data_IF_305454330112
#
_entry.id   IF_305454330112
#
_cell.length_a   1.000
_cell.length_b   1.000
_cell.length_c   1.000
_cell.angle_alpha   90.00
_cell.angle_beta   90.00
_cell.angle_gamma   90.00
#
_symmetry.space_group_name_H-M   'P 1'
#
loop_
_entity.id
_entity.type
_entity.pdbx_description
1 polymer ?
#
# COMPACT_ATOMS: atom_id res chain seq x y z
N UNK A 1 -34.24 40.19 -55.67
CA UNK A 1 -34.13 40.59 -54.33
C UNK A 1 -35.59 39.23 -53.32
N UNK A 2 -34.75 39.01 -52.17
CA UNK A 2 -35.36 38.07 -51.51
C UNK A 2 -35.27 36.34 -51.80
N UNK A 3 -34.34 35.75 -51.52
CA UNK A 3 -34.15 34.95 -49.93
C UNK A 3 -34.72 34.12 -49.33
N UNK A 4 -35.10 32.98 -49.39
CA UNK A 4 -34.88 31.82 -48.73
C UNK A 4 -33.44 31.04 -48.96
N UNK A 5 -32.78 31.16 -47.71
CA UNK A 5 -31.87 29.61 -47.78
C UNK A 5 -32.23 28.68 -46.44
N UNK A 6 -31.66 27.74 -46.72
CA UNK A 6 -31.79 26.41 -46.13
C UNK A 6 -30.61 25.91 -46.31
N UNK A 7 -29.24 25.77 -45.18
CA UNK A 7 -29.21 24.62 -44.14
C UNK A 7 -28.38 23.54 -44.93
N UNK A 8 -26.95 24.03 -44.97
CA UNK A 8 -25.43 23.44 -44.14
C UNK A 8 -25.53 22.13 -43.67
N UNK A 9 -24.15 21.23 -44.02
CA UNK A 9 -23.16 21.42 -44.53
C UNK A 9 -22.42 19.78 -44.31
N UNK A 10 -21.58 19.12 -44.96
CA UNK A 10 -21.01 17.99 -44.89
C UNK A 10 -19.66 18.04 -44.09
N UNK A 11 -19.75 17.40 -43.06
CA UNK A 11 -18.83 17.04 -42.09
C UNK A 11 -18.93 15.77 -41.28
N UNK A 12 -19.14 14.78 -42.18
CA UNK A 12 -19.01 13.41 -41.77
C UNK A 12 -17.07 12.72 -41.49
N UNK A 13 -16.33 13.51 -40.51
CA UNK A 13 -15.11 12.82 -39.91
C UNK A 13 -15.64 12.26 -38.70
N UNK A 14 -14.69 10.85 -38.83
CA UNK A 14 -15.13 9.74 -38.50
C UNK A 14 -13.70 10.18 -37.19
N UNK A 15 -14.70 10.21 -36.14
CA UNK A 15 -13.60 10.84 -34.96
C UNK A 15 -13.09 8.86 -34.79
N UNK A 16 -12.26 8.51 -34.76
CA UNK A 16 -11.29 7.32 -34.07
C UNK A 16 -11.38 7.31 -32.55
N UNK A 17 -12.75 6.51 -31.90
CA UNK A 17 -12.40 6.15 -30.41
C UNK A 17 -11.86 5.23 -30.55
N UNK A 18 -10.47 5.93 -30.07
CA UNK A 18 -9.16 5.02 -29.24
C UNK A 18 -9.54 4.39 -28.07
N UNK A 19 -10.64 3.55 -28.40
CA UNK A 19 -10.52 2.41 -26.87
C UNK A 19 -9.10 1.63 -26.17
N UNK A 20 -8.64 2.61 -25.73
CA UNK A 20 -7.55 1.74 -24.92
C UNK A 20 -7.94 1.02 -24.00
N UNK A 21 -8.65 -0.49 -24.60
CA UNK A 21 -8.92 -1.20 -23.78
C UNK A 21 -7.98 -1.91 -22.66
N UNK A 22 -8.59 -1.74 -21.72
CA UNK A 22 -7.65 -2.35 -20.62
C UNK A 22 -7.67 -3.83 -20.45
N UNK A 23 -6.42 -4.79 -20.53
CA UNK A 23 -6.76 -5.87 -20.67
C UNK A 23 -6.81 -6.98 -20.04
N UNK A 24 -7.77 -6.95 -19.72
CA UNK A 24 -8.50 -7.89 -18.70
C UNK A 24 -7.80 -9.12 -19.45
N UNK A 25 -6.68 -9.72 -18.83
CA UNK A 25 -6.22 -11.08 -19.12
C UNK A 25 -5.09 -11.44 -18.35
N UNK A 26 -4.55 -13.02 -17.92
CA UNK A 26 -3.67 -13.53 -17.64
C UNK A 26 -2.31 -13.79 -18.71
N UNK A 27 -1.38 -13.01 -18.71
CA UNK A 27 -0.17 -13.45 -19.36
C UNK A 27 0.24 -14.53 -18.87
N UNK A 28 0.92 -15.47 -19.83
CA UNK A 28 2.26 -15.97 -19.46
C UNK A 28 3.31 -16.02 -20.32
N UNK A 29 4.52 -16.38 -19.38
CA UNK A 29 5.54 -16.68 -19.50
C UNK A 29 6.16 -17.15 -18.82
N UNK A 30 7.68 -17.55 -19.36
CA UNK A 30 8.70 -18.84 -19.14
C UNK A 30 9.86 -17.98 -18.26
N UNK A 31 10.29 -18.95 -17.26
CA UNK A 31 11.48 -18.12 -16.31
C UNK A 31 12.23 -19.32 -16.42
N UNK A 32 13.74 -18.88 -16.64
CA UNK A 32 14.88 -19.89 -16.29
C UNK A 32 15.47 -19.71 -14.61
N UNK A 33 15.56 -20.72 -14.01
CA UNK A 33 16.22 -20.79 -12.67
C UNK A 33 17.13 -21.56 -12.41
N UNK A 34 18.30 -21.79 -11.55
CA UNK A 34 18.76 -22.81 -11.33
C UNK A 34 18.14 -24.03 -10.40
N UNK A 35 18.36 -24.89 -10.58
CA UNK A 35 17.45 -26.12 -9.82
C UNK A 35 17.28 -26.06 -8.52
N UNK A 36 18.73 -25.88 -7.44
CA UNK A 36 18.41 -25.52 -6.33
C UNK A 36 17.51 -24.40 -5.61
N UNK A 37 17.56 -23.38 -6.88
CA UNK A 37 16.76 -22.29 -6.53
C UNK A 37 15.05 -22.60 -6.86
N UNK A 38 14.50 -23.11 -7.73
CA UNK A 38 13.62 -23.80 -7.79
C UNK A 38 13.04 -24.92 -6.70
N UNK A 39 14.15 -25.34 -6.56
CA UNK A 39 13.99 -26.82 -4.53
C UNK A 39 13.10 -25.50 -4.05
N UNK A 40 14.27 -24.36 -3.36
CA UNK A 40 13.77 -23.44 -2.39
C UNK A 40 12.48 -22.87 -2.52
N UNK A 41 11.80 -22.73 -3.51
CA UNK A 41 10.83 -22.05 -4.19
C UNK A 41 9.79 -22.99 -3.85
N UNK A 42 9.95 -24.13 -4.13
CA UNK A 42 8.72 -25.15 -3.64
C UNK A 42 8.65 -25.31 -2.27
N UNK A 43 9.52 -25.32 -1.42
CA UNK A 43 9.73 -25.56 -0.16
C UNK A 43 8.92 -24.80 0.50
N UNK A 44 8.99 -23.18 0.34
CA UNK A 44 9.11 -22.08 0.20
C UNK A 44 6.65 -22.25 0.33
N UNK A 45 6.42 -22.84 -0.48
CA UNK A 45 5.10 -22.88 -1.39
C UNK A 45 4.57 -23.47 -0.32
N UNK A 46 4.56 -24.85 0.02
CA UNK A 46 4.30 -26.04 0.75
C UNK A 46 3.94 -25.43 2.24
N UNK A 47 5.17 -25.10 2.77
CA UNK A 47 5.18 -24.40 4.32
C UNK A 47 4.34 -23.20 4.73
N UNK A 48 4.14 -22.32 3.37
CA UNK A 48 3.26 -21.10 3.60
C UNK A 48 2.11 -21.03 2.73
N UNK A 49 1.63 -22.22 2.55
CA UNK A 49 0.56 -22.68 2.08
C UNK A 49 -0.55 -21.93 0.64
N UNK A 50 0.70 -21.68 0.17
CA UNK A 50 0.60 -20.98 -1.14
C UNK A 50 -0.10 -22.49 -2.07
N UNK A 51 -1.62 -21.87 -3.17
CA UNK A 51 -2.03 -22.39 -4.10
C UNK A 51 -1.21 -22.80 -5.32
N UNK A 52 -0.79 -22.38 -5.98
CA UNK A 52 0.87 -22.62 -6.85
C UNK A 52 1.99 -21.73 -6.62
N UNK A 53 2.98 -21.98 -7.61
CA UNK A 53 4.21 -21.53 -8.15
C UNK A 53 3.79 -20.23 -8.42
N UNK A 54 3.06 -19.81 -8.88
CA UNK A 54 2.36 -18.46 -9.76
C UNK A 54 1.65 -17.53 -9.18
N UNK A 55 1.35 -18.22 -7.58
CA UNK A 55 0.54 -17.62 -6.72
C UNK A 55 1.40 -16.44 -6.15
N UNK A 56 2.39 -17.33 -5.04
CA UNK A 56 3.98 -16.83 -4.55
C UNK A 56 4.82 -16.10 -5.97
N UNK A 57 4.86 -16.21 -6.89
CA UNK A 57 5.42 -15.35 -7.59
C UNK A 57 4.63 -13.83 -8.02
N UNK A 58 3.31 -14.18 -8.18
CA UNK A 58 2.59 -12.70 -8.23
C UNK A 58 2.93 -12.16 -7.06
N UNK A 59 3.01 -12.91 -6.06
CA UNK A 59 2.65 -11.66 -4.49
C UNK A 59 3.99 -11.31 -4.46
N UNK A 60 5.29 -12.11 -4.72
CA UNK A 60 6.30 -11.64 -4.39
C UNK A 60 7.09 -10.55 -5.38
N UNK A 61 6.07 -10.21 -6.89
CA UNK A 61 6.54 -9.62 -7.72
C UNK A 61 5.51 -8.18 -7.29
N UNK A 62 4.16 -8.53 -7.03
CA UNK A 62 3.45 -7.30 -6.33
C UNK A 62 4.50 -6.72 -5.10
N UNK A 63 4.93 -7.45 -4.18
CA UNK A 63 5.24 -7.22 -2.78
C UNK A 63 6.69 -5.99 -3.34
N UNK A 64 7.42 -6.43 -4.19
CA UNK A 64 9.09 -5.61 -5.05
C UNK A 64 7.79 -4.45 -5.83
N UNK A 65 6.99 -4.70 -6.55
CA UNK A 65 6.41 -3.26 -7.20
C UNK A 65 5.88 -2.28 -5.97
N UNK A 66 5.06 -2.68 -4.90
CA UNK A 66 5.49 -1.84 -3.65
C UNK A 66 6.34 -1.14 -3.16
N UNK A 67 7.70 -1.92 -2.66
CA UNK A 67 8.46 -1.44 -2.50
C UNK A 67 9.38 -0.03 -2.97
N UNK A 68 9.31 -0.50 -4.53
CA UNK A 68 9.32 0.71 -5.34
C UNK A 68 8.68 1.63 -5.47
N UNK A 69 7.46 1.46 -5.52
CA UNK A 69 6.46 2.70 -5.52
C UNK A 69 6.95 3.59 -3.97
N UNK A 70 7.44 2.67 -3.00
CA UNK A 70 7.82 3.66 -2.15
C UNK A 70 9.17 4.43 -1.66
N UNK A 71 9.62 4.17 -2.96
CA UNK A 71 10.84 4.58 -3.43
C UNK A 71 10.49 6.16 -3.63
N UNK A 72 9.49 6.87 -4.44
CA UNK A 72 9.39 7.51 -4.90
C UNK A 72 8.69 8.45 -3.95
N UNK A 73 9.22 9.90 -3.94
CA UNK A 73 9.09 10.70 -2.30
C UNK A 73 7.15 11.60 -2.80
N UNK A 74 7.37 11.18 -4.35
CA UNK A 74 5.96 12.03 -5.10
C UNK A 74 4.96 11.61 -5.03
N UNK A 75 4.77 10.15 -4.38
CA UNK A 75 3.71 9.14 -4.67
C UNK A 75 2.97 9.26 -2.95
N UNK A 76 1.58 9.43 -2.91
CA UNK A 76 0.92 8.90 -1.91
C UNK A 76 0.52 7.78 -1.72
N UNK A 77 0.98 7.19 -0.42
CA UNK A 77 0.87 6.06 -0.26
C UNK A 77 0.01 5.33 1.14
N UNK A 78 -0.51 4.50 0.81
CA UNK A 78 -1.34 4.06 2.45
C UNK A 78 -0.54 3.06 3.29
N UNK A 79 -0.39 3.17 4.13
CA UNK A 79 0.03 1.92 5.48
C UNK A 79 -0.53 1.72 6.37
N UNK A 80 -0.26 0.80 7.36
CA UNK A 80 -0.87 0.36 8.29
C UNK A 80 0.07 0.04 9.29
N UNK A 81 0.22 0.70 10.20
CA UNK A 81 1.26 0.96 11.61
C UNK A 81 0.64 0.24 12.53
N UNK A 82 1.22 -1.06 12.55
CA UNK A 82 0.86 -2.10 14.32
C UNK A 82 1.95 -1.56 15.20
N UNK A 83 1.28 -1.30 16.35
CA UNK A 83 2.50 -1.51 17.48
C UNK A 83 2.07 -2.00 18.84
N UNK A 84 2.40 -2.45 19.75
CA UNK A 84 2.46 -2.88 21.12
C UNK A 84 3.15 -1.67 21.68
N UNK A 85 2.46 -1.72 23.59
CA UNK A 85 2.68 -0.89 24.11
C UNK A 85 2.49 -0.78 25.34
N UNK A 86 3.60 -0.48 26.36
CA UNK A 86 2.94 -0.52 27.84
C UNK A 86 2.02 0.67 28.28
N UNK A 87 0.85 0.25 28.40
CA UNK A 87 -0.08 1.68 29.13
C UNK A 87 0.01 2.58 30.11
N UNK A 88 0.40 1.80 31.45
CA UNK A 88 1.16 1.96 32.37
C UNK A 88 2.35 3.25 32.53
N UNK A 89 2.98 3.14 31.03
CA UNK A 89 4.28 4.12 30.87
C UNK A 89 3.71 5.40 30.86
N UNK A 90 4.48 5.87 32.07
CA UNK A 90 4.03 7.53 32.27
C UNK A 90 3.74 8.05 31.02
N UNK A 91 3.17 9.08 30.58
CA UNK A 91 2.91 10.09 29.19
C UNK A 91 3.12 9.21 28.02
N UNK A 92 2.77 8.15 27.61
CA UNK A 92 3.26 7.65 26.64
C UNK A 92 2.02 7.36 25.82
N UNK A 93 0.73 7.14 26.32
CA UNK A 93 -0.50 7.40 25.19
C UNK A 93 -0.48 8.84 24.90
N UNK A 94 0.06 10.03 26.11
CA UNK A 94 -0.63 11.25 25.31
C UNK A 94 0.86 11.66 24.69
N UNK A 95 1.80 11.37 24.35
CA UNK A 95 3.01 11.26 23.40
C UNK A 95 2.91 11.25 22.05
N UNK A 96 2.30 9.44 21.98
CA UNK A 96 1.22 9.17 20.56
C UNK A 96 0.04 9.82 20.26
N UNK A 97 -0.74 10.29 20.84
CA UNK A 97 -1.78 11.19 20.02
C UNK A 97 -0.82 12.49 19.96
N UNK A 98 -0.51 12.82 20.61
CA UNK A 98 0.35 14.24 20.05
C UNK A 98 0.91 14.07 18.95
N UNK A 99 1.90 12.94 18.93
CA UNK A 99 2.90 12.38 17.47
C UNK A 99 1.41 12.88 15.85
N UNK A 100 0.51 11.97 16.68
CA UNK A 100 -0.20 11.76 15.54
C UNK A 100 -1.22 12.86 15.26
N UNK A 101 -1.66 14.00 16.35
CA UNK A 101 -1.79 15.07 15.86
C UNK A 101 -1.20 16.04 15.19
N UNK A 102 0.33 16.19 15.68
CA UNK A 102 1.37 16.85 14.72
C UNK A 102 1.82 16.34 13.54
N UNK A 103 1.67 15.02 12.96
CA UNK A 103 1.99 13.91 11.65
C UNK A 103 1.75 14.81 10.47
N UNK A 104 2.33 15.26 9.16
CA UNK A 104 2.33 15.67 8.62
C UNK A 104 1.86 14.76 7.17
N UNK A 105 1.09 13.64 7.96
CA UNK A 105 0.14 12.44 6.86
C UNK A 105 -1.43 12.95 8.02
N UNK A 106 -2.03 11.89 6.67
CA UNK A 106 -3.38 11.40 7.16
C UNK A 106 -3.25 10.61 8.10
N UNK A 107 -4.02 10.54 9.14
CA UNK A 107 -4.25 9.63 10.27
C UNK A 107 -5.82 9.12 9.85
N UNK A 108 -5.89 7.99 9.25
CA UNK A 108 -7.41 7.96 8.96
C UNK A 108 -8.27 7.18 10.27
N UNK A 109 -7.80 6.37 10.75
CA UNK A 109 -8.29 5.96 11.79
C UNK A 109 -7.12 5.03 12.58
N UNK A 110 -7.21 5.31 14.16
CA UNK A 110 -6.59 3.96 14.59
C UNK A 110 -7.57 2.95 15.55
N UNK A 111 -7.35 1.63 15.96
CA UNK A 111 -8.08 0.69 15.94
C UNK A 111 -7.13 0.31 17.49
N UNK A 112 -7.78 0.62 18.55
CA UNK A 112 -7.13 0.15 19.90
C UNK A 112 -7.59 -1.06 20.99
N UNK A 113 -6.69 -1.92 21.19
CA UNK A 113 -6.79 -3.24 21.61
C UNK A 113 -5.96 -3.34 23.59
N UNK A 114 -6.88 -3.31 24.62
CA UNK A 114 -6.63 -4.28 25.12
C UNK A 114 -6.24 -5.73 25.39
N UNK A 115 -4.84 -5.67 25.64
CA UNK A 115 -4.06 -7.30 25.51
C UNK A 115 -4.10 -7.80 26.44
N UNK A 116 -4.02 -7.23 27.42
CA UNK A 116 -3.82 -7.76 28.85
C UNK A 116 -3.97 -6.27 30.14
N UNK A 117 -3.33 -6.14 31.41
CA UNK A 117 -3.17 -5.37 32.42
C UNK A 117 -2.47 -4.15 31.89
N UNK A 118 -1.70 -4.92 30.99
CA UNK A 118 -0.27 -3.67 30.86
C UNK A 118 0.12 -3.81 29.49
N UNK A 119 -0.76 -4.34 28.06
CA UNK A 119 -0.29 -4.25 27.45
C UNK A 119 -1.31 -3.85 26.69
N UNK A 120 -1.07 -2.84 25.49
CA UNK A 120 -2.29 -1.98 24.13
C UNK A 120 -1.52 -2.92 22.88
N UNK A 121 -2.78 -3.50 22.09
CA UNK A 121 -2.23 -3.12 20.63
C UNK A 121 -3.12 -2.01 19.94
N UNK A 122 -1.89 -1.34 18.85
CA UNK A 122 -2.73 -0.37 17.99
C UNK A 122 -2.57 -0.41 17.17
N UNK A 123 -3.17 -0.17 15.76
CA UNK A 123 -3.29 -0.73 14.06
C UNK A 123 -3.99 1.15 14.13
N UNK A 124 -2.82 1.88 13.22
CA UNK A 124 -3.33 3.35 12.78
C UNK A 124 -2.92 3.19 11.64
N UNK A 125 -4.06 3.15 10.85
CA UNK A 125 -4.16 2.94 9.25
C UNK A 125 -3.48 4.86 8.60
N UNK A 126 -2.68 5.33 7.42
CA UNK A 126 -2.21 6.21 7.34
C UNK A 126 -2.18 6.55 5.98
N UNK A 127 -2.37 7.89 5.79
CA UNK A 127 -2.21 7.90 4.07
C UNK A 127 -1.30 9.40 3.52
N UNK A 128 -0.22 9.25 3.14
CA UNK A 128 0.72 10.52 2.72
C UNK A 128 1.85 9.98 1.97
N UNK A 129 3.03 10.56 1.83
CA UNK A 129 4.57 10.35 1.06
C UNK A 129 4.86 9.57 1.82
N UNK A 130 5.60 8.23 1.20
CA UNK A 130 6.23 7.16 1.82
C UNK A 130 6.92 7.72 3.02
N UNK A 131 7.51 8.86 2.67
CA UNK A 131 9.09 9.26 3.40
C UNK A 131 8.68 9.77 4.93
N UNK A 132 7.40 10.79 4.67
CA UNK A 132 7.04 11.22 5.88
C UNK A 132 6.49 9.77 6.74
N UNK A 133 5.29 8.92 6.43
CA UNK A 133 4.74 7.94 6.78
C UNK A 133 6.14 7.06 7.67
N UNK A 134 6.93 6.64 7.27
CA UNK A 134 8.02 6.12 7.80
C UNK A 134 8.83 6.97 8.96
N UNK A 135 9.19 8.21 8.20
CA UNK A 135 9.32 9.10 9.99
C UNK A 135 8.25 8.97 10.93
N UNK A 136 7.09 9.29 10.43
CA UNK A 136 6.35 8.73 11.48
C UNK A 136 6.14 7.58 12.29
N UNK A 137 6.40 6.55 11.78
CA UNK A 137 6.31 5.35 12.36
C UNK A 137 7.62 5.50 12.94
N UNK A 138 9.17 5.69 12.68
CA UNK A 138 10.43 5.76 13.42
C UNK A 138 10.02 6.33 15.22
N UNK A 139 9.55 7.60 14.76
CA UNK A 139 8.96 8.23 15.64
C UNK A 139 8.08 7.67 16.78
N UNK A 140 6.96 7.15 16.49
CA UNK A 140 6.37 6.20 17.17
C UNK A 140 7.32 4.57 17.92
N UNK A 141 7.88 4.43 16.97
CA UNK A 141 8.50 3.13 17.26
C UNK A 141 9.73 3.74 18.42
N UNK A 142 9.92 4.62 18.08
CA UNK A 142 11.42 5.14 19.45
C UNK A 142 10.93 5.37 20.74
N UNK A 143 9.33 5.97 20.76
CA UNK A 143 9.14 6.05 22.11
C UNK A 143 9.25 4.76 23.05
N UNK A 144 10.03 5.17 24.14
CA UNK A 144 10.06 4.54 25.28
C UNK A 144 8.93 4.06 25.77
N UNK A 145 8.63 2.68 26.16
CA UNK A 145 7.20 1.95 26.35
C UNK A 145 6.18 1.32 25.14
N UNK A 146 7.09 1.35 24.27
CA UNK A 146 6.79 0.88 22.73
C UNK A 146 7.83 -0.69 22.29
N UNK A 147 7.15 -1.41 22.90
CA UNK A 147 7.60 -2.79 22.49
C UNK A 147 7.82 -3.06 21.63
N UNK A 148 7.02 -3.09 20.64
CA UNK A 148 6.57 -4.03 18.96
C UNK A 148 5.83 -2.43 18.18
N UNK A 149 6.55 -2.44 17.12
CA UNK A 149 6.42 -1.20 16.04
C UNK A 149 6.77 -1.74 14.34
N UNK A 150 5.55 -2.03 13.82
CA UNK A 150 5.69 -2.06 12.43
C UNK A 150 5.10 -1.96 11.42
N UNK A 151 5.74 -1.28 10.17
CA UNK A 151 5.26 -0.79 9.48
C UNK A 151 4.51 -1.52 8.17
N UNK A 152 3.81 -1.51 8.02
CA UNK A 152 2.94 -2.83 6.39
C UNK A 152 2.67 -1.80 5.30
N UNK A 153 3.76 -1.53 4.84
CA UNK A 153 3.29 -0.67 3.42
C UNK A 153 2.66 -1.43 2.50
N UNK A 154 1.66 -0.28 1.90
CA UNK A 154 1.01 -0.63 0.80
C UNK A 154 0.95 -0.11 -0.70
N UNK A 155 0.47 -0.34 -1.75
CA UNK A 155 0.24 0.27 -2.92
C UNK A 155 -0.63 1.24 -2.86
N UNK A 156 -0.45 2.62 -3.69
CA UNK A 156 -2.13 2.83 -4.25
C UNK A 156 -2.71 1.78 -5.04
N UNK A 157 -3.83 1.17 -4.67
CA UNK A 157 -4.79 0.61 -6.24
C UNK A 157 -5.01 2.30 -7.00
N UNK A 158 -4.75 2.02 -7.97
CA UNK A 158 -4.91 3.50 -8.59
C UNK A 158 -5.40 2.27 -9.65
#
# INVERSE_FOLDING_TARGET
MKIKKSITNPNHTHKTHTHTSKNEGVIRFSISLEPDLLQNLDERIIAQGYSSRSELVRDMIREKIVQEEWQDETNINTAVLVMIYNHHQRDLNQRIIDIQHCAKIEILCSTHVHIDAHNCLETIILRGKGGEIKNFAYEIGGLKGVKFSKLTRTSSFA
#
